data_IF_314537539616
#
_entry.id   IF_314537539616
#
_cell.length_a   1.000
_cell.length_b   1.000
_cell.length_c   1.000
_cell.angle_alpha   90.00
_cell.angle_beta   90.00
_cell.angle_gamma   90.00
#
_symmetry.space_group_name_H-M   'P 1'
#
loop_
_entity.id
_entity.type
_entity.pdbx_description
1 polymer ?
#
# COMPACT_ATOMS: atom_id res chain seq x y z
N UNK A 1 -19.69 5.68 -7.62
CA UNK A 1 -20.18 4.40 -7.33
C UNK A 1 -18.71 3.84 -7.14
N UNK A 2 -18.80 3.47 -5.98
CA UNK A 2 -17.31 2.25 -5.12
C UNK A 2 -16.76 1.81 -6.02
N UNK A 3 -15.40 1.78 -5.94
CA UNK A 3 -14.42 1.53 -6.59
C UNK A 3 -13.23 0.66 -5.75
N UNK A 4 -13.12 -0.42 -6.30
CA UNK A 4 -11.45 -0.88 -5.27
C UNK A 4 -10.37 -0.44 -6.04
N UNK A 5 -9.47 0.16 -5.59
CA UNK A 5 -7.89 0.66 -5.96
C UNK A 5 -7.15 -0.52 -5.16
N UNK A 6 -6.01 -0.76 -5.56
CA UNK A 6 -4.92 -2.03 -5.45
C UNK A 6 -3.70 -1.26 -5.83
N UNK A 7 -2.88 -1.10 -4.47
CA UNK A 7 -1.35 -1.21 -4.59
C UNK A 7 -0.77 -1.44 -4.01
N UNK A 8 0.07 -2.10 -5.27
CA UNK A 8 1.45 -3.07 -4.57
C UNK A 8 2.27 -2.78 -3.29
N UNK A 9 2.91 -3.43 -2.82
CA UNK A 9 4.46 -3.16 -1.78
C UNK A 9 5.27 -1.84 -2.00
N UNK A 10 5.38 -1.89 -3.59
CA UNK A 10 6.66 -1.09 -4.05
C UNK A 10 5.96 0.16 -4.34
N UNK A 11 4.71 0.20 -4.12
CA UNK A 11 4.23 1.70 -4.59
C UNK A 11 4.81 2.86 -3.43
N UNK A 12 4.66 3.88 -4.45
CA UNK A 12 5.83 5.16 -3.22
C UNK A 12 4.33 5.67 -2.55
N UNK A 13 3.01 5.30 -2.99
CA UNK A 13 2.22 5.70 -1.87
C UNK A 13 2.07 5.06 0.17
N UNK A 14 3.28 3.69 -0.34
CA UNK A 14 3.30 3.35 1.14
C UNK A 14 4.32 4.24 1.81
N UNK A 15 4.09 4.67 2.56
CA UNK A 15 5.20 5.21 3.63
C UNK A 15 5.96 4.12 4.42
N UNK A 16 6.97 3.48 3.91
CA UNK A 16 7.59 2.69 4.96
C UNK A 16 9.17 3.28 5.95
N UNK A 17 8.53 2.94 7.39
CA UNK A 17 9.35 3.61 8.73
C UNK A 17 10.58 2.76 9.27
N UNK A 18 11.23 2.67 9.24
CA UNK A 18 12.06 1.70 10.46
C UNK A 18 13.42 0.94 9.05
N UNK A 19 13.29 -0.22 9.48
CA UNK A 19 14.20 -1.17 8.70
C UNK A 19 13.31 -1.98 7.96
N UNK A 20 12.56 -1.86 7.26
CA UNK A 20 11.73 -2.43 5.99
C UNK A 20 11.90 -2.80 5.19
N UNK A 21 12.82 -4.29 4.34
CA UNK A 21 13.29 -4.72 3.51
C UNK A 21 12.67 -5.03 2.15
N UNK A 22 12.29 -4.29 0.99
CA UNK A 22 11.91 -5.26 0.06
C UNK A 22 12.37 -6.23 0.06
N UNK A 23 11.52 -7.22 -0.73
CA UNK A 23 12.07 -8.65 -0.89
C UNK A 23 11.58 -9.22 -2.01
N UNK A 24 12.81 -8.77 -3.26
CA UNK A 24 12.22 -9.56 -4.22
C UNK A 24 13.66 -9.75 -4.83
N UNK A 25 13.75 -11.63 -4.77
CA UNK A 25 14.91 -12.31 -5.01
C UNK A 25 16.22 -11.92 -4.71
N UNK A 26 16.32 -11.48 -3.65
CA UNK A 26 17.47 -10.18 -3.73
C UNK A 26 18.42 -11.16 -2.50
N UNK A 27 19.63 -11.58 -2.78
CA UNK A 27 20.52 -12.29 -2.06
C UNK A 27 21.10 -11.59 -0.96
N UNK A 28 21.19 -11.94 0.21
CA UNK A 28 21.31 -13.51 0.47
C UNK A 28 19.87 -13.78 1.02
N UNK A 29 18.85 -13.32 0.99
CA UNK A 29 17.42 -13.39 1.51
C UNK A 29 17.20 -14.31 0.03
N UNK A 30 17.35 -15.74 0.00
CA UNK A 30 16.61 -16.95 -0.92
C UNK A 30 15.29 -16.89 -0.50
N UNK A 31 14.29 -15.92 -0.58
CA UNK A 31 13.02 -16.84 -0.19
C UNK A 31 12.66 -16.54 -1.80
N UNK A 32 12.52 -17.99 -1.94
CA UNK A 32 11.70 -19.03 -3.06
C UNK A 32 10.76 -18.66 -3.50
N UNK A 33 9.82 -18.32 -2.87
CA UNK A 33 8.25 -17.92 -3.08
C UNK A 33 8.13 -16.38 -2.81
N UNK A 34 8.58 -15.95 -3.67
CA UNK A 34 8.10 -14.45 -4.19
C UNK A 34 7.26 -14.65 -5.01
N UNK A 35 7.19 -15.72 -6.36
CA UNK A 35 6.27 -15.57 -6.96
C UNK A 35 4.79 -15.73 -6.32
N UNK A 36 4.73 -16.03 -5.39
CA UNK A 36 3.21 -16.23 -4.30
C UNK A 36 2.41 -14.76 -3.72
N UNK A 37 3.40 -13.82 -4.20
CA UNK A 37 2.92 -12.40 -3.73
C UNK A 37 2.24 -11.89 -4.44
N UNK A 38 1.72 -10.68 -4.70
CA UNK A 38 1.08 -9.82 -5.64
C UNK A 38 2.50 -9.46 -6.14
N UNK A 39 2.38 -9.31 -7.54
CA UNK A 39 3.32 -8.99 -8.41
C UNK A 39 4.82 -9.22 -8.12
N UNK A 40 4.74 -11.04 -7.63
CA UNK A 40 6.13 -11.53 -7.05
C UNK A 40 7.18 -10.56 -5.87
N UNK A 41 6.63 -9.57 -5.74
CA UNK A 41 7.30 -8.49 -4.86
C UNK A 41 6.63 -8.50 -3.27
N UNK A 42 7.03 -8.47 -2.20
CA UNK A 42 6.34 -7.82 -0.52
C UNK A 42 7.82 -7.21 0.65
N UNK A 43 7.06 -6.40 0.85
CA UNK A 43 8.29 -5.57 2.21
C UNK A 43 7.81 -6.28 3.50
N UNK A 44 9.21 -6.72 4.15
CA UNK A 44 9.08 -6.87 5.26
C UNK A 44 9.67 -6.31 6.65
N UNK A 45 9.43 -6.10 7.55
CA UNK A 45 10.28 -6.03 8.75
C UNK A 45 10.68 -6.92 10.21
N UNK A 46 11.44 -6.61 10.70
CA UNK A 46 11.66 -7.78 11.55
C UNK A 46 11.99 -7.36 12.96
N UNK A 47 12.13 -5.79 12.73
CA UNK A 47 12.67 -4.65 14.03
C UNK A 47 11.33 -4.40 14.42
N UNK A 48 11.28 -4.25 15.94
CA UNK A 48 10.16 -3.56 16.79
C UNK A 48 9.94 -2.19 16.65
N UNK A 49 8.75 -2.20 15.95
CA UNK A 49 8.06 -0.55 16.40
C UNK A 49 8.04 -0.27 14.51
N UNK A 50 8.83 -0.92 13.69
CA UNK A 50 8.65 -0.54 12.51
C UNK A 50 7.58 -0.44 11.80
N UNK A 51 6.97 0.89 11.09
CA UNK A 51 5.35 0.52 10.89
C UNK A 51 5.53 1.26 9.41
N UNK A 52 4.31 0.85 8.07
CA UNK A 52 4.22 1.26 7.19
C UNK A 52 2.74 1.97 7.07
N UNK A 53 2.64 2.66 6.69
CA UNK A 53 1.37 3.60 5.98
C UNK A 53 1.24 4.17 4.98
N UNK A 54 -0.39 4.51 4.85
CA UNK A 54 -1.06 4.67 3.81
C UNK A 54 -1.88 5.75 3.82
N UNK A 55 -2.02 7.12 3.25
CA UNK A 55 -3.23 7.47 3.04
C UNK A 55 -3.94 7.31 1.56
N UNK A 56 -5.04 7.38 1.85
CA UNK A 56 -6.15 7.05 1.00
C UNK A 56 -7.49 7.71 1.54
N UNK A 57 -8.49 7.86 0.54
CA UNK A 57 -9.94 8.71 0.56
C UNK A 57 -10.70 7.24 0.13
N UNK A 58 -12.15 6.92 0.92
CA UNK A 58 -12.65 6.18 0.78
C UNK A 58 -13.66 5.62 2.08
N UNK A 59 -14.20 4.65 1.61
CA UNK A 59 -14.80 3.86 2.32
C UNK A 59 -14.93 2.47 3.45
N UNK A 60 -13.18 1.96 2.67
CA UNK A 60 -12.89 0.76 3.23
C UNK A 60 -11.35 0.13 3.07
N UNK A 61 -10.73 0.34 3.34
CA UNK A 61 -9.64 -0.56 3.73
C UNK A 61 -8.84 -1.81 3.79
N UNK A 62 -8.04 -2.48 2.93
CA UNK A 62 -7.74 -4.03 3.14
C UNK A 62 -6.46 -4.14 3.15
N UNK A 63 -5.42 -4.50 4.05
CA UNK A 63 -3.80 -5.43 4.30
C UNK A 63 -3.94 -5.93 3.69
N UNK A 64 -3.36 -6.77 2.93
CA UNK A 64 -2.87 -7.84 2.64
C UNK A 64 -1.28 -8.39 2.36
N UNK A 65 -1.12 -9.85 3.14
CA UNK A 65 0.21 -10.55 3.50
C UNK A 65 0.53 -11.73 3.05
N UNK A 66 1.37 -12.16 4.12
CA UNK A 66 1.43 -13.65 4.12
C UNK A 66 1.11 -13.95 5.89
N UNK A 67 1.10 -15.52 5.70
CA UNK A 67 1.02 -15.87 7.25
C UNK A 67 1.84 -17.22 7.00
N UNK A 68 3.39 -16.99 7.96
CA UNK A 68 4.45 -17.71 7.91
C UNK A 68 4.95 -18.34 9.22
N UNK A 69 5.77 -19.18 9.62
CA UNK A 69 6.07 -19.59 10.93
C UNK A 69 6.62 -18.78 11.70
N UNK A 70 7.29 -17.71 10.65
CA UNK A 70 8.28 -16.57 11.40
C UNK A 70 7.54 -15.31 11.54
N UNK A 71 6.21 -15.34 10.94
CA UNK A 71 5.55 -14.15 11.41
C UNK A 71 5.20 -14.26 12.24
N UNK A 72 5.19 -12.72 13.23
CA UNK A 72 4.21 -12.53 14.81
C UNK A 72 3.23 -11.77 14.46
N UNK A 73 3.70 -11.24 15.69
CA UNK A 73 2.25 -9.90 16.28
C UNK A 73 2.65 -8.62 15.27
N UNK A 74 1.63 -8.09 15.32
CA UNK A 74 1.64 -6.73 14.55
C UNK A 74 0.62 -6.16 15.18
N UNK A 75 0.13 -4.66 14.86
CA UNK A 75 -0.67 -4.07 15.26
C UNK A 75 -0.90 -3.09 14.25
N UNK A 76 -2.29 -2.81 14.02
CA UNK A 76 -2.82 -1.77 13.21
C UNK A 76 -3.39 -0.35 13.64
N UNK A 77 -3.73 0.75 12.96
CA UNK A 77 -4.65 1.80 13.80
C UNK A 77 -5.13 2.33 12.23
N UNK A 78 -6.37 2.78 12.17
CA UNK A 78 -7.21 3.79 11.39
C UNK A 78 -7.34 5.06 12.16
N UNK A 79 -6.65 6.41 11.07
CA UNK A 79 -6.73 7.86 12.08
C UNK A 79 -6.26 8.10 13.37
N UNK A 80 -5.61 6.87 13.76
CA UNK A 80 -4.53 7.31 15.08
C UNK A 80 -5.52 6.64 16.22
N UNK A 81 -6.26 6.12 15.83
CA UNK A 81 -7.66 5.22 16.79
C UNK A 81 -6.57 3.83 17.38
N UNK A 82 -7.66 3.04 18.28
CA UNK A 82 -6.67 2.37 18.95
C UNK A 82 -6.31 1.32 18.48
N UNK A 83 -4.98 0.81 19.13
CA UNK A 83 -4.55 0.01 18.38
C UNK A 83 -4.86 -1.89 18.09
N UNK A 84 -5.10 -2.60 17.24
CA UNK A 84 -5.68 -3.50 16.57
C UNK A 84 -4.60 -4.53 16.79
N UNK A 85 -4.48 -5.20 17.56
CA UNK A 85 -3.15 -6.27 17.80
C UNK A 85 -4.04 -7.71 16.93
N UNK A 86 -3.13 -8.42 15.88
CA UNK A 86 -3.13 -9.06 14.98
C UNK A 86 -1.90 -10.13 14.86
N UNK A 87 -2.11 -11.25 14.28
CA UNK A 87 -1.07 -12.27 14.16
C UNK A 87 -0.80 -12.34 12.91
N UNK A 88 0.54 -12.50 12.34
CA UNK A 88 0.69 -12.86 10.80
C UNK A 88 1.30 -14.61 10.96
N UNK A 89 0.71 -15.06 12.14
CA UNK A 89 1.45 -16.79 12.19
C UNK A 89 0.15 -17.33 11.13
N UNK A 90 1.34 -18.80 10.44
CA UNK A 90 0.63 -19.71 10.07
C UNK A 90 1.54 -20.77 10.29
N UNK A 91 1.42 -22.27 9.95
CA UNK A 91 2.42 -23.21 10.33
C UNK A 91 2.54 -23.64 8.83
N UNK A 92 3.54 -24.43 8.69
CA UNK A 92 4.22 -24.86 7.67
C UNK A 92 2.94 -25.90 6.85
N UNK A 93 2.43 -25.75 5.18
CA UNK A 93 1.17 -26.39 5.19
C UNK A 93 1.47 -27.63 4.55
N UNK A 94 0.65 -28.29 4.40
CA UNK A 94 0.63 -29.91 4.76
C UNK A 94 1.23 -30.37 2.92
N UNK A 95 0.83 -29.23 2.22
CA UNK A 95 1.52 -29.46 0.45
C UNK A 95 3.20 -28.74 0.79
N UNK A 96 3.59 -28.48 1.97
CA UNK A 96 5.16 -28.13 1.98
C UNK A 96 5.12 -26.78 1.60
N UNK A 97 4.33 -25.81 1.51
CA UNK A 97 4.23 -24.64 1.59
C UNK A 97 4.78 -23.76 3.18
N UNK A 98 5.43 -22.96 2.87
CA UNK A 98 5.90 -22.52 4.04
C UNK A 98 5.27 -21.12 4.68
N UNK A 99 3.89 -21.59 4.37
CA UNK A 99 2.71 -20.83 5.06
C UNK A 99 1.88 -20.20 3.68
N UNK A 100 0.88 -19.27 4.00
CA UNK A 100 -0.43 -18.94 3.40
C UNK A 100 0.07 -17.33 2.52
N UNK A 101 -0.23 -16.95 1.79
CA UNK A 101 -0.01 -16.14 0.79
C UNK A 101 -0.99 -15.06 0.62
N UNK A 102 -1.32 -13.81 0.30
CA UNK A 102 -2.18 -12.88 -0.59
C UNK A 102 -3.28 -13.12 0.77
N UNK A 103 -2.61 -13.22 2.05
CA UNK A 103 -4.15 -13.39 3.28
C UNK A 103 -4.46 -11.95 3.86
N UNK A 104 -5.64 -11.54 3.84
CA UNK A 104 -6.50 -10.62 4.48
C UNK A 104 -5.31 -10.23 5.86
N UNK A 105 -4.81 -9.57 5.82
CA UNK A 105 -4.09 -9.10 7.50
C UNK A 105 -5.37 -8.59 8.60
N UNK A 106 -5.57 -7.26 7.82
CA UNK A 106 -6.67 -6.29 8.60
C UNK A 106 -7.98 -5.87 7.20
N UNK A 107 -8.85 -5.42 8.10
CA UNK A 107 -9.85 -4.80 7.16
C UNK A 107 -10.89 -3.84 8.10
N UNK A 108 -11.06 -3.10 7.60
CA UNK A 108 -12.18 -2.36 7.95
C UNK A 108 -12.76 -1.40 6.71
N UNK A 109 -13.97 -2.00 7.21
CA UNK A 109 -15.18 -1.18 6.58
C UNK A 109 -15.95 -0.13 6.85
N UNK A 110 -17.13 0.58 6.59
CA UNK A 110 -18.04 1.32 6.78
C UNK A 110 -17.11 2.55 7.29
N UNK A 111 -16.45 3.01 6.72
CA UNK A 111 -15.31 4.27 6.91
C UNK A 111 -16.25 5.85 6.70
N UNK A 112 -16.13 6.64 6.90
CA UNK A 112 -17.20 8.02 6.20
C UNK A 112 -16.03 7.65 5.09
N UNK A 113 -16.75 9.04 3.95
CA UNK A 113 -15.84 8.77 2.31
C UNK A 113 -15.26 9.89 2.90
N UNK A 114 -13.83 10.09 3.44
CA UNK A 114 -13.20 11.04 3.35
C UNK A 114 -11.69 10.68 3.51
N UNK A 115 -10.63 11.29 3.24
CA UNK A 115 -8.90 11.12 3.94
C UNK A 115 -8.82 10.21 5.31
N UNK A 116 -8.32 8.85 4.82
CA UNK A 116 -7.98 8.38 6.05
C UNK A 116 -6.44 8.25 6.26
N UNK A 117 -5.91 7.55 7.30
CA UNK A 117 -4.43 7.02 7.19
C UNK A 117 -4.95 5.59 7.88
N UNK A 118 -4.19 4.59 7.24
CA UNK A 118 -3.82 3.08 7.46
C UNK A 118 -2.38 2.78 8.50
N UNK A 119 -2.08 2.76 9.55
CA UNK A 119 -0.60 2.24 9.47
C UNK A 119 -1.01 0.75 10.22
N UNK A 120 -0.07 0.03 9.83
CA UNK A 120 0.39 -1.19 10.39
C UNK A 120 2.01 -1.16 11.10
N UNK A 121 1.84 -1.84 12.44
CA UNK A 121 3.19 -1.88 12.85
C UNK A 121 3.84 -3.02 13.26
N UNK A 122 4.98 -3.41 13.09
CA UNK A 122 5.85 -4.61 13.72
C UNK A 122 5.28 -4.53 15.44
N UNK A 123 4.77 -5.24 15.95
CA UNK A 123 4.55 -5.57 17.14
C UNK A 123 5.60 -6.98 17.73
N UNK A 124 6.48 -7.03 17.32
CA UNK A 124 7.74 -8.00 17.39
C UNK A 124 8.39 -7.53 19.04
N UNK A 125 8.94 -8.24 19.59
CA UNK A 125 9.84 -7.46 20.49
C UNK A 125 11.50 -7.78 20.34
N UNK A 126 12.38 -7.81 20.93
CA UNK A 126 13.78 -8.46 20.84
C UNK A 126 14.26 -9.42 21.12
N UNK A 127 14.15 -10.60 20.09
CA UNK A 127 14.52 -11.84 20.65
C UNK A 127 13.46 -12.63 20.20
N UNK A 128 12.30 -12.10 19.70
CA UNK A 128 11.28 -13.13 19.22
C UNK A 128 11.60 -13.84 18.83
N UNK A 129 10.86 -15.33 18.56
CA UNK A 129 11.29 -16.39 18.23
C UNK A 129 10.18 -16.52 16.16
N UNK A 130 9.17 -15.14 16.10
CA UNK A 130 8.49 -14.61 15.13
C UNK A 130 9.01 -13.00 14.83
N UNK A 131 9.80 -12.90 14.55
CA UNK A 131 10.10 -11.30 14.66
C UNK A 131 9.06 -10.63 13.42
N UNK A 132 8.85 -11.30 12.68
CA UNK A 132 8.46 -10.79 10.92
C UNK A 132 7.48 -10.20 10.85
N UNK A 133 7.03 -9.37 10.36
CA UNK A 133 5.72 -9.19 9.03
C UNK A 133 5.65 -8.61 8.18
N UNK A 134 4.97 -8.65 6.83
CA UNK A 134 4.96 -8.36 5.90
C UNK A 134 3.70 -8.07 5.19
N UNK A 135 3.72 -6.84 4.58
CA UNK A 135 3.09 -6.27 3.37
C UNK A 135 2.91 -6.82 1.84
N UNK A 136 2.02 -7.53 1.67
CA UNK A 136 2.04 -7.84 0.33
C UNK A 136 1.41 -6.69 -1.11
N UNK A 137 0.06 -6.64 -0.41
CA UNK A 137 -0.49 -5.07 -1.02
C UNK A 137 -1.61 -4.31 -0.03
N UNK A 138 -2.47 -3.15 -0.62
CA UNK A 138 -2.93 -2.83 -0.01
C UNK A 138 -4.21 -2.56 -1.03
N UNK A 139 -5.50 -2.70 -0.40
CA UNK A 139 -6.61 -2.06 -1.29
C UNK A 139 -7.43 -1.17 -0.42
N UNK A 140 -8.28 -0.36 -1.07
CA UNK A 140 -9.00 0.35 -0.87
C UNK A 140 -10.13 0.12 -1.37
N UNK A 141 -11.44 0.79 -0.77
CA UNK A 141 -12.89 1.07 -1.56
C UNK A 141 -12.78 3.14 -1.69
N UNK A 142 -13.25 3.30 -2.90
CA UNK A 142 -13.57 4.13 -2.90
C UNK A 142 -14.42 4.99 -3.59
N UNK A 143 -15.34 5.91 -3.22
CA UNK A 143 -16.30 6.32 -4.08
C UNK A 143 -16.13 7.11 -5.50
N UNK A 144 -15.89 6.53 -6.90
CA UNK A 144 -15.15 7.23 -7.50
C UNK A 144 -16.96 7.72 -8.89
N UNK A 145 -16.65 9.48 -8.52
CA UNK A 145 -17.78 9.82 -9.60
C UNK A 145 -17.43 9.33 -10.96
N UNK A 146 -18.02 8.36 -11.59
CA UNK A 146 -18.16 7.49 -12.91
C UNK A 146 -18.90 8.51 -13.88
N UNK A 147 -19.52 9.36 -13.51
CA UNK A 147 -20.27 10.12 -14.25
C UNK A 147 -19.72 11.28 -14.38
N UNK A 148 -18.75 11.84 -14.37
CA UNK A 148 -17.47 13.07 -14.67
C UNK A 148 -17.55 12.59 -15.89
N UNK A 149 -18.06 12.63 -16.48
CA UNK A 149 -17.39 12.40 -18.19
C UNK A 149 -15.72 13.00 -17.73
N UNK A 150 -15.04 12.22 -18.53
CA UNK A 150 -13.70 12.42 -19.24
C UNK A 150 -13.34 14.07 -19.02
N UNK A 151 -12.87 14.86 -18.23
CA UNK A 151 -12.54 16.13 -18.93
C UNK A 151 -11.00 16.26 -19.06
N UNK A 152 -10.63 16.85 -20.25
CA UNK A 152 -9.58 17.43 -20.86
C UNK A 152 -9.32 18.46 -19.93
N UNK A 153 -8.62 18.12 -18.54
CA UNK A 153 -8.07 19.15 -18.08
C UNK A 153 -6.78 19.46 -18.68
N UNK A 154 -6.44 19.99 -19.11
CA UNK A 154 -5.61 21.08 -20.33
C UNK A 154 -5.11 21.63 -19.52
N UNK A 155 -3.86 22.62 -20.08
CA UNK A 155 -3.35 24.01 -19.31
C UNK A 155 -4.21 25.24 -19.52
N UNK A 156 -5.05 24.94 -20.67
CA UNK A 156 -5.86 26.11 -20.93
C UNK A 156 -7.14 25.80 -19.62
N UNK A 157 -7.41 24.86 -18.84
CA UNK A 157 -8.74 24.33 -18.19
C UNK A 157 -8.69 25.42 -16.80
N UNK A 158 -9.89 26.18 -16.86
CA UNK A 158 -10.24 27.06 -15.76
C UNK A 158 -9.83 26.93 -14.29
N UNK A 159 -10.14 25.84 -14.21
CA UNK A 159 -9.44 25.05 -12.60
C UNK A 159 -8.15 25.49 -12.32
N UNK A 160 -6.92 25.72 -13.46
CA UNK A 160 -5.74 25.66 -12.80
C UNK A 160 -5.64 27.59 -13.13
N UNK A 161 -4.87 27.74 -11.54
CA UNK A 161 -4.72 29.09 -11.20
C UNK A 161 -3.26 29.25 -11.58
N UNK A 162 -2.00 29.74 -12.59
CA UNK A 162 -1.08 29.72 -12.52
C UNK A 162 -0.57 31.06 -12.05
N UNK A 163 0.45 31.02 -10.64
CA UNK A 163 0.86 31.93 -10.04
C UNK A 163 2.48 32.53 -10.29
N UNK A 164 3.05 33.21 -11.02
CA UNK A 164 3.88 34.10 -11.35
C UNK A 164 4.04 34.05 -13.20
N UNK A 165 5.48 34.63 -13.73
CA UNK A 165 5.26 35.04 -14.69
C UNK A 165 5.18 33.88 -15.97
N UNK A 166 4.00 32.87 -15.70
CA UNK A 166 3.92 31.65 -16.95
C UNK A 166 3.89 32.47 -18.15
N UNK A 167 4.72 31.94 -19.40
CA UNK A 167 4.79 32.18 -20.54
C UNK A 167 3.93 30.94 -21.66
N UNK A 168 3.07 31.01 -21.94
CA UNK A 168 2.47 30.19 -23.04
C UNK A 168 3.45 30.05 -23.61
N UNK A 169 3.78 28.97 -24.57
CA UNK A 169 4.77 28.92 -25.09
C UNK A 169 4.22 28.42 -26.96
N UNK A 170 3.17 28.07 -26.90
CA UNK A 170 2.26 28.25 -28.01
C UNK A 170 0.86 28.27 -27.77
N UNK A 171 -0.06 29.54 -28.53
CA UNK A 171 -1.22 29.34 -28.35
C UNK A 171 -1.62 28.66 -29.35
N UNK A 172 -2.44 27.23 -29.39
CA UNK A 172 -3.08 26.36 -30.03
C UNK A 172 -2.22 24.86 -30.59
N UNK A 173 -1.65 24.52 -29.96
CA UNK A 173 -1.15 23.48 -29.95
C UNK A 173 -2.22 21.92 -29.72
N UNK A 174 -2.99 22.13 -30.33
CA UNK A 174 -4.28 21.17 -30.55
C UNK A 174 -3.16 19.26 -31.08
N UNK A 175 -2.96 18.73 -30.48
CA UNK A 175 -2.70 17.28 -30.37
C UNK A 175 -1.51 16.97 -29.71
N UNK A 176 -2.17 16.56 -28.46
CA UNK A 176 -1.96 14.93 -28.02
C UNK A 176 0.11 14.21 -27.69
N UNK A 177 0.27 15.61 -27.34
CA UNK A 177 1.73 15.16 -26.78
C UNK A 177 2.28 16.18 -25.79
N UNK A 178 1.26 15.66 -24.42
CA UNK A 178 2.47 16.17 -23.11
C UNK A 178 2.52 15.18 -21.81
N UNK A 179 3.71 15.11 -22.17
CA UNK A 179 4.37 13.82 -21.47
C UNK A 179 4.02 13.69 -20.11
N UNK A 180 3.42 12.57 -19.77
CA UNK A 180 3.25 12.33 -18.25
C UNK A 180 4.31 12.87 -17.51
N UNK A 181 4.03 13.74 -16.90
CA UNK A 181 4.76 14.39 -15.77
C UNK A 181 4.51 13.64 -14.66
N UNK A 182 5.22 12.78 -13.92
CA UNK A 182 5.33 12.13 -12.94
C UNK A 182 5.37 12.85 -12.04
N UNK A 183 4.74 13.45 -10.56
CA UNK A 183 5.45 13.90 -9.72
C UNK A 183 5.86 12.66 -9.00
N UNK A 184 7.51 13.49 -8.95
CA UNK A 184 7.94 12.61 -7.85
C UNK A 184 7.86 13.79 -6.18
#
# INVERSE_FOLDING_TARGET
MPQNITVDDRSPMINYSGDWVANFKQYPLNDTTSDRYYDSTFHRSQSPGDNASIRFNGTAVYIFGAKRPDRGHYTVTIDNSQKIRLDAYAPKQQNGDDGLFRQLLFSQTDLEDRDHEVTLTNDSQEGDAKPFVDIDYIMWTSNVNTDAGASDFDDGHPSWNFNGNWTVRTPNATNNQTVQQVFL
#
